data_IF_737346949082
#
_entry.id   IF_737346949082
#
_cell.length_a   1.000
_cell.length_b   1.000
_cell.length_c   1.000
_cell.angle_alpha   90.00
_cell.angle_beta   90.00
_cell.angle_gamma   90.00
#
_symmetry.space_group_name_H-M   'P 1'
#
loop_
_entity.id
_entity.type
_entity.pdbx_description
1 polymer ?
#
# COMPACT_ATOMS: atom_id res chain seq x y z
N UNK A 1 13.97 -5.07 1.45
CA UNK A 1 12.80 -6.29 1.05
C UNK A 1 12.58 -7.38 2.07
N UNK A 2 11.33 -7.39 2.30
CA UNK A 2 10.69 -8.47 3.22
C UNK A 2 10.14 -9.94 2.81
N UNK A 3 10.37 -11.01 3.21
CA UNK A 3 9.66 -12.45 2.90
C UNK A 3 8.01 -12.25 3.45
N UNK A 4 6.98 -12.63 2.69
CA UNK A 4 5.53 -12.60 2.84
C UNK A 4 5.40 -12.70 4.32
N UNK A 5 5.73 -14.06 4.68
CA UNK A 5 4.92 -14.25 6.22
C UNK A 5 5.88 -13.39 7.54
N UNK A 6 6.60 -12.94 6.99
CA UNK A 6 6.79 -11.72 7.80
C UNK A 6 6.02 -10.94 8.80
N UNK A 7 5.03 -10.28 7.62
CA UNK A 7 3.91 -9.79 7.90
C UNK A 7 2.94 -10.31 8.98
N UNK A 8 2.73 -12.00 8.42
CA UNK A 8 1.58 -12.57 9.31
C UNK A 8 1.81 -13.83 9.55
N UNK A 9 3.59 -13.71 10.56
CA UNK A 9 4.07 -14.96 10.82
C UNK A 9 3.41 -16.09 11.26
N UNK A 10 1.91 -16.19 11.52
CA UNK A 10 0.99 -17.11 12.00
C UNK A 10 0.80 -17.91 10.89
N UNK A 11 0.63 -17.18 9.63
CA UNK A 11 0.21 -18.16 8.58
C UNK A 11 1.35 -18.81 7.69
N UNK A 12 1.45 -20.34 7.98
CA UNK A 12 2.34 -21.03 7.76
C UNK A 12 2.16 -21.43 6.53
N UNK A 13 1.10 -20.95 5.25
CA UNK A 13 0.99 -20.86 4.17
C UNK A 13 1.91 -20.47 3.59
N UNK A 14 2.01 -18.77 4.52
CA UNK A 14 3.19 -18.19 3.42
C UNK A 14 4.65 -18.35 3.68
N UNK A 15 5.00 -19.36 4.50
CA UNK A 15 6.75 -19.50 4.69
C UNK A 15 7.23 -20.27 3.41
N UNK A 16 5.93 -20.97 2.41
CA UNK A 16 6.39 -21.95 1.15
C UNK A 16 6.24 -20.38 0.12
N UNK A 17 6.13 -19.46 0.27
CA UNK A 17 6.00 -18.35 -0.67
C UNK A 17 7.38 -17.86 -0.96
N UNK A 18 7.94 -18.23 -1.82
CA UNK A 18 9.48 -18.10 -2.18
C UNK A 18 9.41 -16.55 -3.70
N UNK A 19 8.21 -16.70 -4.73
CA UNK A 19 8.40 -16.16 -5.28
C UNK A 19 7.22 -14.68 -5.37
N UNK A 20 7.27 -13.84 -4.09
CA UNK A 20 6.99 -13.03 -4.06
C UNK A 20 7.31 -12.32 -2.46
N UNK A 21 7.69 -11.02 -2.36
CA UNK A 21 8.13 -10.04 -1.69
C UNK A 21 7.27 -8.82 -1.07
N UNK A 22 7.91 -8.26 0.38
CA UNK A 22 7.28 -7.22 0.37
C UNK A 22 8.49 -6.24 0.62
N UNK A 23 7.54 -4.66 -0.39
CA UNK A 23 8.60 -3.45 0.18
C UNK A 23 7.87 -2.71 0.88
N UNK A 24 8.77 -2.38 2.34
CA UNK A 24 8.10 -1.38 3.23
C UNK A 24 7.08 -2.93 3.87
N UNK A 25 5.88 -2.50 4.26
CA UNK A 25 4.96 -2.63 5.00
C UNK A 25 3.30 -2.47 3.72
N UNK A 26 3.65 -2.07 2.51
CA UNK A 26 2.73 -1.58 1.99
C UNK A 26 2.58 -1.90 0.47
N UNK A 27 3.76 -2.30 0.03
CA UNK A 27 3.82 -2.98 -1.28
C UNK A 27 4.59 -4.56 -1.33
N UNK A 28 3.30 -5.35 -2.43
CA UNK A 28 3.74 -6.70 -2.01
C UNK A 28 4.00 -6.95 -4.02
N UNK A 29 5.20 -7.31 -4.30
CA UNK A 29 5.49 -7.66 -5.30
C UNK A 29 5.86 -9.44 -5.78
N UNK A 30 5.15 -9.37 -7.23
CA UNK A 30 5.14 -10.74 -7.33
C UNK A 30 5.74 -11.07 -8.81
N UNK A 31 6.81 -10.74 -8.85
CA UNK A 31 7.37 -11.28 -10.50
C UNK A 31 7.14 -12.36 -10.93
N UNK A 32 6.77 -12.32 -12.42
CA UNK A 32 6.71 -13.42 -12.97
C UNK A 32 8.57 -14.38 -13.42
N UNK A 33 8.12 -15.49 -13.03
CA UNK A 33 9.56 -16.28 -13.25
C UNK A 33 9.48 -17.06 -14.12
N UNK A 34 8.41 -17.36 -14.59
CA UNK A 34 8.02 -18.41 -15.89
C UNK A 34 7.62 -17.83 -17.27
N UNK A 35 8.41 -18.69 -18.55
CA UNK A 35 8.33 -17.79 -20.17
C UNK A 35 6.64 -18.60 -20.27
N UNK A 36 6.01 -17.14 -20.99
CA UNK A 36 4.80 -17.16 -21.26
C UNK A 36 3.85 -17.45 -20.76
N UNK A 37 3.98 -16.66 -19.14
CA UNK A 37 2.75 -16.96 -18.42
C UNK A 37 2.31 -15.28 -18.04
N UNK A 38 1.08 -15.20 -18.31
CA UNK A 38 0.10 -13.66 -18.27
C UNK A 38 -0.57 -13.52 -17.28
N UNK A 39 -0.77 -14.41 -16.31
CA UNK A 39 -1.48 -13.98 -14.78
C UNK A 39 -0.88 -15.27 -13.79
N UNK A 40 -1.25 -15.15 -13.19
CA UNK A 40 0.02 -16.14 -11.56
C UNK A 40 -1.15 -16.07 -10.80
N UNK A 41 -0.76 -17.02 -9.78
CA UNK A 41 -1.27 -17.06 -8.48
C UNK A 41 -0.55 -16.63 -7.75
N UNK A 42 -0.95 -15.96 -6.79
CA UNK A 42 -0.21 -15.06 -5.35
C UNK A 42 -0.86 -15.44 -4.39
N UNK A 43 -0.50 -15.84 -3.05
CA UNK A 43 -0.74 -16.01 -1.77
C UNK A 43 -0.75 -15.00 -1.17
N UNK A 44 -1.80 -13.83 -0.50
CA UNK A 44 -2.06 -12.70 -0.17
C UNK A 44 -1.98 -13.13 1.41
N UNK A 45 -0.66 -11.85 2.25
CA UNK A 45 -1.29 -12.22 3.76
C UNK A 45 -2.89 -11.22 4.05
N UNK A 46 -2.61 -11.44 5.58
CA UNK A 46 -4.28 -11.17 5.96
C UNK A 46 -4.21 -9.27 5.04
N UNK A 47 -5.32 -8.92 5.46
CA UNK A 47 -5.62 -8.24 4.92
C UNK A 47 -6.20 -7.41 3.57
N UNK A 48 -6.48 -6.37 3.26
CA UNK A 48 -7.42 -6.25 1.69
C UNK A 48 -6.19 -5.41 0.66
N UNK A 49 -5.96 -6.06 -0.50
CA UNK A 49 -4.79 -5.86 -1.33
C UNK A 49 -5.20 -4.95 -3.16
N UNK A 50 -5.13 -3.55 -3.24
CA UNK A 50 -5.26 -3.42 -4.89
C UNK A 50 -4.35 -3.60 -5.28
N UNK A 51 -4.84 -3.88 -6.48
CA UNK A 51 -3.38 -3.76 -7.80
C UNK A 51 -3.48 -2.77 -8.27
N UNK A 52 -2.30 -2.35 -8.15
CA UNK A 52 -1.92 -0.96 -8.47
C UNK A 52 -1.90 -0.12 -10.10
N UNK A 53 -2.34 -1.47 -10.89
CA UNK A 53 -2.70 -0.56 -12.08
C UNK A 53 -4.10 -0.80 -12.50
N UNK A 54 -4.51 -1.69 -11.93
CA UNK A 54 -6.65 -1.83 -12.17
C UNK A 54 -7.37 -1.19 -11.19
N UNK A 55 -6.70 -1.38 -9.99
CA UNK A 55 -7.13 -0.75 -8.92
C UNK A 55 -8.18 -1.72 -7.99
N UNK A 56 -8.10 -3.43 -8.83
CA UNK A 56 -9.19 -4.09 -8.33
C UNK A 56 -8.85 -4.64 -6.57
N UNK A 57 -9.53 -4.85 -5.79
CA UNK A 57 -9.28 -5.46 -4.59
C UNK A 57 -9.58 -6.81 -4.40
N UNK A 58 -8.27 -7.46 -3.84
CA UNK A 58 -8.37 -8.61 -3.48
C UNK A 58 -8.73 -8.56 -1.76
N UNK A 59 -9.22 -9.34 -1.68
CA UNK A 59 -8.84 -10.33 0.26
C UNK A 59 -7.69 -10.91 0.38
N UNK A 60 -7.14 -10.48 1.64
CA UNK A 60 -5.86 -11.06 2.10
C UNK A 60 -5.91 -12.81 2.34
N UNK A 61 -5.05 -13.92 2.84
CA UNK A 61 -5.56 -15.04 3.60
C UNK A 61 -6.19 -15.95 2.60
N UNK A 62 -5.97 -15.94 1.60
CA UNK A 62 -6.20 -16.42 0.21
C UNK A 62 -5.13 -16.49 -0.94
N UNK A 63 -5.31 -17.19 -1.97
CA UNK A 63 -4.45 -17.45 -3.19
C UNK A 63 -5.47 -17.11 -4.16
N UNK A 64 -5.11 -15.38 -5.05
CA UNK A 64 -5.54 -14.63 -5.74
C UNK A 64 -5.21 -14.97 -7.70
N UNK A 65 -5.50 -14.93 -8.75
CA UNK A 65 -5.13 -14.76 -9.93
C UNK A 65 -4.67 -13.41 -10.21
N UNK A 66 -3.68 -13.22 -10.67
CA UNK A 66 -3.84 -11.11 -10.80
C UNK A 66 -3.28 -11.73 -12.46
N UNK A 67 -3.47 -10.64 -12.97
CA UNK A 67 -2.32 -10.66 -14.36
C UNK A 67 -1.43 -9.76 -14.07
N UNK A 68 -0.51 -10.69 -15.38
CA UNK A 68 0.62 -10.45 -15.41
C UNK A 68 0.96 -9.77 -16.82
N UNK A 69 0.26 -9.39 -17.52
CA UNK A 69 0.59 -8.55 -18.73
C UNK A 69 2.55 -8.48 -19.08
N UNK A 70 3.08 -8.62 -20.19
CA UNK A 70 4.47 -8.66 -20.47
C UNK A 70 4.88 -7.42 -20.27
N UNK A 71 4.24 -6.12 -20.06
CA UNK A 71 5.04 -4.62 -20.22
C UNK A 71 4.59 -4.54 -18.51
N UNK A 72 4.16 -5.30 -17.65
CA UNK A 72 4.50 -5.03 -15.73
C UNK A 72 4.19 -5.70 -15.19
N UNK A 73 5.27 -6.11 -14.16
CA UNK A 73 5.29 -6.88 -13.02
C UNK A 73 3.93 -6.62 -12.40
N UNK A 74 3.25 -8.18 -11.78
CA UNK A 74 2.41 -7.69 -10.48
C UNK A 74 2.37 -6.98 -9.48
N UNK A 75 2.16 -5.99 -8.97
CA UNK A 75 2.35 -5.01 -7.47
C UNK A 75 0.93 -4.64 -6.81
N UNK A 76 0.89 -5.42 -6.04
CA UNK A 76 -0.06 -5.07 -4.83
C UNK A 76 0.15 -4.20 -3.86
N UNK A 77 -1.23 -3.60 -3.48
CA UNK A 77 -0.75 -2.70 -2.23
C UNK A 77 -1.71 -2.75 -0.96
N UNK A 78 -1.18 -2.21 -0.31
CA UNK A 78 -2.04 -2.88 0.68
C UNK A 78 -3.13 -1.42 1.19
N UNK A 79 -4.46 -1.63 1.45
CA UNK A 79 -5.58 -0.68 1.69
C UNK A 79 -5.03 0.15 2.58
N UNK A 80 -5.17 1.33 2.73
CA UNK A 80 -5.21 2.17 3.76
C UNK A 80 -3.55 2.40 3.98
N UNK A 81 -2.14 2.08 2.81
CA UNK A 81 -1.39 2.81 2.53
C UNK A 81 -1.23 4.05 2.25
N UNK A 82 -0.30 4.93 2.71
CA UNK A 82 0.08 5.89 2.41
C UNK A 82 1.90 5.83 1.53
N UNK A 83 1.72 5.79 0.41
CA UNK A 83 2.81 5.47 -0.59
C UNK A 83 3.17 6.91 -1.40
N UNK A 84 4.88 7.62 -0.70
CA UNK A 84 5.04 8.95 -1.14
C UNK A 84 5.69 8.48 -2.76
N UNK A 85 5.39 9.32 -3.97
CA UNK A 85 5.74 9.19 -5.23
C UNK A 85 6.08 10.53 -5.31
N UNK A 86 7.39 10.33 -6.46
CA UNK A 86 8.29 11.20 -6.50
C UNK A 86 7.73 11.71 -8.21
N UNK A 87 7.33 12.67 -8.34
CA UNK A 87 6.80 13.36 -9.46
C UNK A 87 7.65 14.41 -9.98
N UNK A 88 7.43 15.26 -10.72
CA UNK A 88 7.86 16.68 -11.72
C UNK A 88 7.97 17.80 -11.01
N UNK A 89 6.09 17.30 -10.26
CA UNK A 89 6.40 18.44 -9.24
C UNK A 89 6.32 19.01 -7.88
N UNK A 90 7.03 17.67 -7.67
CA UNK A 90 7.60 17.01 -6.20
C UNK A 90 7.25 15.84 -5.54
N UNK A 91 6.70 15.76 -4.20
CA UNK A 91 6.23 14.17 -3.74
C UNK A 91 4.95 14.75 -3.34
N UNK A 92 4.15 13.62 -4.19
CA UNK A 92 2.63 13.23 -3.53
C UNK A 92 2.40 12.16 -2.36
N UNK A 93 1.48 12.08 -2.04
CA UNK A 93 1.16 11.13 -1.37
C UNK A 93 0.23 10.09 -2.02
N UNK A 94 0.25 9.28 -2.71
CA UNK A 94 -0.80 8.06 -2.99
C UNK A 94 -1.09 7.40 -1.48
N UNK A 95 -2.34 7.89 -1.97
CA UNK A 95 -3.59 6.79 -0.38
C UNK A 95 -4.27 6.02 -0.99
N UNK A 96 -3.80 5.15 -1.37
CA UNK A 96 -4.49 3.62 -0.99
C UNK A 96 -6.12 3.71 -0.09
N UNK A 97 -7.38 4.08 -0.45
CA UNK A 97 -8.25 4.13 0.14
C UNK A 97 -8.36 3.30 1.27
N UNK A 98 -8.39 3.44 2.60
CA UNK A 98 -9.26 2.34 3.55
C UNK A 98 -10.23 1.68 3.33
N UNK A 99 -10.13 0.66 3.73
CA UNK A 99 -11.77 -0.05 3.22
C UNK A 99 -12.33 -0.49 4.78
N UNK A 100 -13.39 -0.70 5.19
CA UNK A 100 -14.26 -1.00 6.26
C UNK A 100 -13.17 -1.99 7.24
N UNK A 101 -12.85 -3.09 6.35
CA UNK A 101 -12.33 -4.73 7.13
C UNK A 101 -10.51 -4.32 7.17
N UNK A 102 -10.15 -3.24 6.74
CA UNK A 102 -8.45 -3.30 6.79
C UNK A 102 -8.48 -2.31 7.92
N UNK A 103 -9.32 -1.56 8.05
CA UNK A 103 -8.68 -0.56 9.56
C UNK A 103 -7.77 0.51 9.34
N UNK A 104 -7.28 1.75 9.60
CA UNK A 104 -6.67 2.57 9.69
C UNK A 104 -5.06 1.63 9.04
N UNK A 105 -4.66 2.69 7.86
CA UNK A 105 -3.22 2.63 7.42
C UNK A 105 -2.17 3.14 7.53
N UNK A 106 -1.17 3.57 7.00
CA UNK A 106 0.03 4.46 7.46
C UNK A 106 1.35 4.05 6.37
N UNK A 107 1.70 5.57 6.06
CA UNK A 107 3.04 5.43 5.80
C UNK A 107 4.01 6.08 6.00
N UNK A 108 5.48 6.23 5.80
CA UNK A 108 6.41 7.30 6.35
C UNK A 108 6.88 7.80 4.65
N UNK A 109 7.32 9.23 5.16
CA UNK A 109 8.06 9.61 3.89
C UNK A 109 9.45 10.30 4.57
N UNK A 110 10.60 10.52 4.32
CA UNK A 110 11.62 11.11 4.26
C UNK A 110 12.23 11.69 3.65
N UNK A 111 11.72 13.14 3.55
CA UNK A 111 12.63 14.23 2.57
C UNK A 111 14.01 14.14 2.58
N UNK A 112 14.25 14.26 1.46
CA UNK A 112 15.53 14.46 0.66
C UNK A 112 16.22 16.26 1.85
N UNK A 113 16.65 16.60 2.80
CA UNK A 113 17.52 17.36 3.07
C UNK A 113 18.93 17.95 2.69
N UNK A 114 19.14 18.62 2.02
CA UNK A 114 20.05 19.16 1.60
C UNK A 114 21.37 18.89 2.70
N UNK A 115 22.27 18.62 2.57
CA UNK A 115 23.54 18.66 3.56
C UNK A 115 23.72 17.03 4.08
N UNK A 116 22.92 16.14 4.06
CA UNK A 116 23.14 14.62 4.78
C UNK A 116 24.09 14.71 6.39
N UNK A 117 24.33 15.57 7.02
CA UNK A 117 24.64 15.56 8.56
C UNK A 117 23.77 16.01 9.35
N UNK A 118 22.11 16.31 8.69
CA UNK A 118 21.21 16.15 10.11
C UNK A 118 20.52 15.37 9.86
N UNK A 119 20.16 14.64 11.01
CA UNK A 119 19.24 13.27 11.49
C UNK A 119 18.24 13.41 10.42
N UNK A 120 18.00 12.36 9.56
CA UNK A 120 16.62 11.98 8.93
C UNK A 120 15.05 12.79 9.38
N UNK A 121 14.75 14.04 8.72
CA UNK A 121 13.43 14.14 9.11
C UNK A 121 12.72 13.01 8.51
N UNK A 122 11.68 12.41 9.77
CA UNK A 122 10.76 11.53 9.49
C UNK A 122 9.38 12.01 9.66
N UNK A 123 8.61 11.78 8.25
CA UNK A 123 6.89 12.02 8.16
C UNK A 123 6.28 10.79 8.22
N UNK A 124 5.61 10.49 9.06
CA UNK A 124 4.75 10.04 9.27
C UNK A 124 3.46 10.70 9.13
N UNK A 125 2.72 9.17 8.52
CA UNK A 125 0.93 9.70 7.56
C UNK A 125 0.13 8.59 8.44
N UNK A 126 -0.67 8.72 8.67
CA UNK A 126 -2.42 7.98 8.97
C UNK A 126 -3.21 8.34 7.50
N UNK A 127 -3.54 6.84 7.62
CA UNK A 127 -4.94 7.00 6.56
C UNK A 127 -5.97 6.47 7.56
N UNK A 128 -7.84 6.97 7.52
CA UNK A 128 -8.23 6.12 7.78
C UNK A 128 -9.87 6.32 7.21
N UNK A 129 -10.74 5.93 7.07
CA UNK A 129 -12.08 6.00 6.74
C UNK A 129 -12.38 7.14 7.68
N UNK A 130 -13.30 8.14 7.18
CA UNK A 130 -13.99 8.85 8.36
C UNK A 130 -15.80 8.43 8.32
N UNK A 131 -16.50 8.81 9.03
CA UNK A 131 -17.53 8.61 9.21
C UNK A 131 -18.64 8.84 8.13
N UNK A 132 -18.11 9.17 7.43
CA UNK A 132 -19.09 9.94 5.79
C UNK A 132 -18.70 8.88 4.89
N UNK A 133 -17.39 8.18 5.12
CA UNK A 133 -17.05 7.82 4.05
C UNK A 133 -16.04 8.11 3.48
N UNK A 134 -15.31 9.38 3.69
CA UNK A 134 -14.57 10.01 3.43
C UNK A 134 -13.05 9.48 3.95
N UNK A 135 -12.29 9.78 2.65
CA UNK A 135 -10.69 9.33 3.14
C UNK A 135 -10.36 10.62 3.82
N UNK A 136 -9.80 10.29 5.05
CA UNK A 136 -9.06 11.32 5.93
C UNK A 136 -7.49 10.91 5.90
N UNK A 137 -6.17 11.33 5.73
CA UNK A 137 -5.17 11.78 6.22
C UNK A 137 -4.37 12.49 6.71
N UNK A 138 -3.50 12.13 7.88
CA UNK A 138 -3.38 12.80 8.77
C UNK A 138 -1.50 12.41 8.98
N UNK A 139 -0.89 13.88 9.18
CA UNK A 139 0.68 13.41 9.64
C UNK A 139 0.50 13.79 10.95
N UNK A 140 0.99 12.84 11.45
CA UNK A 140 1.28 12.25 12.77
C UNK A 140 3.17 12.87 13.42
N UNK A 141 3.38 13.70 14.29
CA UNK A 141 4.48 13.67 14.96
C UNK A 141 5.42 14.88 14.12
N UNK A 142 5.23 16.06 14.61
CA UNK A 142 6.77 17.06 14.08
C UNK A 142 5.53 18.32 14.80
N UNK A 143 6.77 19.10 15.47
CA UNK A 143 6.48 20.86 15.57
C UNK A 143 5.20 21.08 15.10
N UNK A 144 4.07 21.43 15.84
CA UNK A 144 2.97 22.20 15.80
C UNK A 144 1.95 21.28 14.98
N UNK A 145 1.73 20.41 15.76
CA UNK A 145 0.30 19.13 15.46
C UNK A 145 -0.55 19.63 16.62
N UNK A 146 -1.37 20.83 15.50
CA UNK A 146 -3.14 21.11 16.89
C UNK A 146 -4.18 20.20 15.77
N UNK A 147 -5.15 20.15 16.34
CA UNK A 147 -6.56 19.41 15.96
C UNK A 147 -6.92 20.27 14.81
N UNK A 148 -7.05 19.39 13.81
CA UNK A 148 -7.16 20.12 12.47
C UNK A 148 -7.82 18.73 11.55
N UNK A 149 -9.25 18.52 10.49
CA UNK A 149 -10.01 17.89 10.14
C UNK A 149 -9.19 18.22 8.48
N UNK A 150 -9.19 17.62 7.31
CA UNK A 150 -9.41 17.89 6.43
C UNK A 150 -7.87 18.49 5.44
N UNK A 151 -7.22 17.82 4.80
CA UNK A 151 -6.05 17.81 4.65
C UNK A 151 -4.74 18.73 5.62
N UNK A 152 -4.73 18.23 6.69
CA UNK A 152 -3.42 18.44 7.50
C UNK A 152 -2.30 17.78 7.09
N UNK A 153 -2.07 16.99 5.61
CA UNK A 153 -0.55 16.29 5.62
C UNK A 153 0.07 16.91 5.37
N UNK A 154 -0.04 18.30 5.11
CA UNK A 154 1.30 19.19 4.53
C UNK A 154 1.91 18.84 2.97
N UNK A 155 1.16 18.38 2.19
CA UNK A 155 1.85 17.71 0.72
C UNK A 155 0.42 17.25 0.07
N UNK A 156 0.12 17.30 -1.34
CA UNK A 156 -0.80 16.96 -1.91
C UNK A 156 -0.70 15.49 -1.78
N UNK A 157 -2.00 14.99 -1.92
CA UNK A 157 -2.51 13.93 -1.49
C UNK A 157 -3.17 13.48 -2.82
N UNK A 158 -3.32 11.98 -3.21
CA UNK A 158 -4.24 11.27 -4.33
C UNK A 158 -4.45 10.39 -4.10
N UNK A 159 -5.86 10.09 -3.54
CA UNK A 159 -6.51 9.33 -3.32
C UNK A 159 -6.51 8.19 -4.40
N UNK A 160 -6.49 6.92 -4.26
CA UNK A 160 -6.59 5.63 -4.98
C UNK A 160 -7.81 4.65 -4.65
N UNK A 161 -8.46 3.77 -5.59
CA UNK A 161 -9.13 2.67 -5.12
C UNK A 161 -10.89 3.23 -4.55
N UNK A 162 -11.12 4.50 -4.69
CA UNK A 162 -12.65 4.78 -4.44
C UNK A 162 -13.99 4.48 -5.32
N UNK A 163 -13.17 3.35 -6.14
CA UNK A 163 -14.23 2.79 -7.24
C UNK A 163 -14.36 1.17 -6.43
N UNK A 164 -13.86 1.46 -5.57
CA UNK A 164 -13.07 -0.82 -5.83
C UNK A 164 -14.90 -1.07 -4.67
N UNK A 165 -15.76 -1.28 -5.44
CA UNK A 165 -17.11 -1.13 -4.91
C UNK A 165 -17.46 -3.06 -4.05
N UNK A 166 -16.56 -4.19 -4.49
CA UNK A 166 -16.39 -5.35 -4.10
C UNK A 166 -14.89 -5.68 -4.49
N UNK A 167 -14.83 -6.79 -3.21
CA UNK A 167 -13.19 -7.64 -3.43
C UNK A 167 -13.61 -8.85 -4.40
N UNK A 168 -12.81 -8.84 -5.26
CA UNK A 168 -13.02 -10.01 -6.13
C UNK A 168 -12.79 -11.33 -5.29
N UNK A 169 -13.72 -11.82 -4.93
CA UNK A 169 -14.05 -13.25 -4.47
C UNK A 169 -13.29 -14.79 -5.40
N UNK A 170 -12.99 -15.13 -4.80
CA UNK A 170 -12.06 -16.99 -5.80
C UNK A 170 -13.07 -17.41 -6.68
N UNK A 171 -12.19 -17.59 -8.00
CA UNK A 171 -12.90 -18.59 -8.64
C UNK A 171 -12.56 -19.98 -8.66
#
# INVERSE_FOLDING_TARGET
MRPVWWFTPEDRALRGVGDAFLVGEALLVAPVCEPGVRSRRVRLPKGQWYDTATEVVYEGERTVEVAAPLDRVPVLVRAGAVVPVREAGGTILDVWAPLAESGPGAGLYIPDEEGGWSPPLVERYTSRLGADGEVVVERSGGPGAGPGVASAAGRPVRVRGLGAAEAVGPA
#
